data_IF_719942508410
#
_entry.id   IF_719942508410
#
_cell.length_a   1.000
_cell.length_b   1.000
_cell.length_c   1.000
_cell.angle_alpha   90.00
_cell.angle_beta   90.00
_cell.angle_gamma   90.00
#
_symmetry.space_group_name_H-M   'P 1'
#
loop_
_entity.id
_entity.type
_entity.pdbx_description
1 polymer ?
#
# COMPACT_ATOMS: atom_id res chain seq x y z
N UNK A 1 0.10 -29.57 -27.69
CA UNK A 1 1.12 -30.78 -28.14
C UNK A 1 2.00 -30.48 -27.26
N UNK A 2 2.41 -29.42 -26.91
CA UNK A 2 4.20 -29.45 -25.83
C UNK A 2 3.76 -29.56 -24.53
N UNK A 3 2.84 -29.04 -23.43
CA UNK A 3 2.55 -29.58 -21.91
C UNK A 3 2.01 -30.95 -22.30
N UNK A 4 1.69 -31.61 -22.75
CA UNK A 4 1.42 -33.21 -22.98
C UNK A 4 2.51 -34.04 -23.09
N UNK A 5 3.58 -33.54 -23.74
CA UNK A 5 4.63 -33.67 -24.35
C UNK A 5 5.77 -33.60 -23.10
N UNK A 6 5.91 -32.94 -22.32
CA UNK A 6 6.26 -32.57 -21.32
C UNK A 6 5.84 -33.41 -19.90
N UNK A 7 5.01 -33.61 -19.79
CA UNK A 7 4.06 -34.04 -18.85
C UNK A 7 4.45 -36.09 -19.02
N UNK A 8 4.11 -36.57 -20.07
CA UNK A 8 4.68 -37.92 -21.00
C UNK A 8 6.15 -38.37 -20.62
N UNK A 9 7.06 -37.15 -20.98
CA UNK A 9 8.55 -37.43 -20.86
C UNK A 9 8.49 -36.86 -19.53
N UNK A 10 7.69 -37.13 -18.27
CA UNK A 10 8.32 -36.87 -16.40
C UNK A 10 9.21 -35.88 -16.55
N UNK A 11 8.82 -34.95 -17.26
CA UNK A 11 10.00 -33.39 -16.97
C UNK A 11 9.17 -32.70 -15.88
N UNK A 12 7.99 -33.02 -16.39
CA UNK A 12 7.15 -32.03 -15.14
C UNK A 12 5.49 -33.14 -14.36
N UNK A 13 5.00 -32.85 -13.36
CA UNK A 13 4.08 -33.64 -13.07
C UNK A 13 2.87 -32.67 -13.40
N UNK A 14 1.71 -33.15 -13.67
CA UNK A 14 0.17 -32.75 -13.84
C UNK A 14 -0.14 -31.87 -12.89
N UNK A 15 -0.07 -31.95 -11.94
CA UNK A 15 -0.80 -31.19 -10.87
C UNK A 15 0.42 -29.54 -10.94
N UNK A 16 1.32 -30.33 -10.91
CA UNK A 16 2.32 -28.55 -10.64
C UNK A 16 1.52 -28.18 -12.31
N UNK A 17 1.71 -28.57 -13.25
CA UNK A 17 1.22 -27.68 -14.26
C UNK A 17 -0.03 -27.10 -14.09
N UNK A 18 -1.09 -27.85 -13.66
CA UNK A 18 -2.13 -26.89 -13.07
C UNK A 18 -2.28 -25.82 -12.14
N UNK A 19 -1.57 -26.02 -11.38
CA UNK A 19 -1.36 -24.73 -9.95
C UNK A 19 -0.15 -23.84 -11.13
N UNK A 20 0.80 -24.00 -11.84
CA UNK A 20 1.41 -22.92 -12.46
C UNK A 20 0.36 -22.01 -13.33
N UNK A 21 -0.27 -22.69 -14.29
CA UNK A 21 -1.32 -22.21 -15.58
C UNK A 21 -2.46 -20.86 -14.50
N UNK A 22 -2.81 -21.76 -13.78
CA UNK A 22 -4.01 -20.75 -12.77
C UNK A 22 -3.77 -19.78 -12.11
N UNK A 23 -2.33 -19.71 -11.60
CA UNK A 23 -1.35 -18.43 -11.13
C UNK A 23 -0.93 -17.58 -12.61
N UNK A 24 -0.81 -18.63 -13.33
CA UNK A 24 -0.45 -17.30 -14.52
C UNK A 24 -1.67 -16.47 -15.25
N UNK A 25 -2.73 -17.39 -15.06
CA UNK A 25 -3.75 -16.50 -15.23
C UNK A 25 -4.44 -15.62 -14.06
N UNK A 26 -4.31 -15.76 -13.17
CA UNK A 26 -4.24 -14.70 -12.02
C UNK A 26 -3.96 -13.43 -12.30
N UNK A 27 -2.28 -13.48 -12.59
CA UNK A 27 -1.63 -12.78 -12.60
C UNK A 27 -2.23 -11.51 -13.42
N UNK A 28 -2.90 -11.52 -14.20
CA UNK A 28 -3.80 -10.92 -14.70
C UNK A 28 -4.84 -9.96 -14.07
N UNK A 29 -5.01 -10.15 -12.48
CA UNK A 29 -6.06 -9.68 -12.40
C UNK A 29 -5.34 -8.38 -11.20
N UNK A 30 -3.90 -8.39 -11.59
CA UNK A 30 -3.26 -7.25 -11.23
C UNK A 30 -2.98 -6.27 -12.19
N UNK A 31 -3.94 -5.41 -11.95
CA UNK A 31 -3.87 -4.00 -13.22
C UNK A 31 -2.29 -3.05 -13.04
N UNK A 32 -1.65 -3.35 -11.88
CA UNK A 32 -0.23 -2.86 -12.07
C UNK A 32 1.08 -3.69 -12.93
N UNK A 33 1.46 -3.15 -13.79
CA UNK A 33 2.48 -3.82 -14.95
C UNK A 33 3.38 -4.25 -14.03
N UNK A 34 3.96 -2.82 -13.40
CA UNK A 34 5.41 -3.14 -12.09
C UNK A 34 4.95 -4.33 -11.49
N UNK A 35 4.32 -4.46 -10.86
CA UNK A 35 4.13 -5.48 -9.83
C UNK A 35 3.86 -6.85 -9.94
N UNK A 36 3.11 -6.88 -11.72
CA UNK A 36 2.67 -8.13 -12.03
C UNK A 36 4.40 -8.78 -12.68
N UNK A 37 5.12 -7.76 -13.03
CA UNK A 37 6.94 -8.39 -13.47
C UNK A 37 7.59 -9.04 -12.25
N UNK A 38 7.24 -8.17 -11.08
CA UNK A 38 8.32 -8.56 -9.56
C UNK A 38 7.74 -9.88 -9.40
N UNK A 39 6.25 -9.70 -9.51
CA UNK A 39 5.88 -11.44 -9.15
C UNK A 39 6.74 -12.00 -9.60
N UNK A 40 6.51 -12.44 -11.05
CA UNK A 40 7.14 -13.74 -12.34
C UNK A 40 8.26 -13.30 -11.83
N UNK A 41 9.26 -12.48 -11.56
CA UNK A 41 10.75 -12.26 -11.82
C UNK A 41 11.40 -13.43 -10.19
N UNK A 42 10.25 -13.26 -8.94
CA UNK A 42 9.87 -13.41 -7.70
C UNK A 42 10.04 -14.95 -7.62
N UNK A 43 8.66 -15.64 -8.57
CA UNK A 43 8.80 -16.98 -8.71
C UNK A 43 10.13 -17.96 -9.24
N UNK A 44 10.51 -17.52 -10.04
CA UNK A 44 11.83 -18.52 -10.36
C UNK A 44 12.62 -18.82 -9.52
N UNK A 45 13.18 -17.76 -8.87
CA UNK A 45 14.23 -18.60 -7.97
C UNK A 45 13.49 -19.10 -6.70
N UNK A 46 12.09 -18.99 -6.04
CA UNK A 46 11.08 -19.71 -5.43
C UNK A 46 11.44 -21.55 -6.05
N UNK A 47 11.07 -21.09 -7.32
CA UNK A 47 11.04 -22.56 -8.22
C UNK A 47 11.88 -23.22 -8.29
N UNK A 48 13.33 -22.71 -8.47
CA UNK A 48 14.39 -23.06 -8.34
C UNK A 48 14.77 -23.59 -7.14
N UNK A 49 15.25 -22.91 -5.68
CA UNK A 49 14.98 -23.02 -4.65
C UNK A 49 14.27 -24.12 -4.33
N UNK A 50 12.97 -24.61 -4.31
CA UNK A 50 11.47 -25.32 -3.83
C UNK A 50 11.79 -26.62 -4.86
N UNK A 51 12.89 -26.38 -6.08
CA UNK A 51 13.36 -27.84 -6.65
C UNK A 51 14.37 -28.43 -6.24
N UNK A 52 14.97 -27.75 -5.55
CA UNK A 52 16.29 -28.04 -5.29
C UNK A 52 16.30 -29.09 -3.55
N UNK A 53 15.88 -28.09 -2.74
CA UNK A 53 15.59 -28.27 -1.31
C UNK A 53 14.08 -28.48 -0.79
N UNK A 54 13.48 -28.84 -1.62
CA UNK A 54 12.09 -29.14 -1.38
C UNK A 54 11.01 -27.73 -1.12
N UNK A 55 10.30 -28.13 0.45
CA UNK A 55 10.02 -27.45 1.04
C UNK A 55 10.53 -26.42 2.18
N UNK A 56 11.85 -26.92 1.84
CA UNK A 56 12.25 -25.89 3.06
C UNK A 56 13.09 -24.92 2.29
N UNK A 57 13.74 -25.07 1.17
CA UNK A 57 13.97 -23.81 -0.24
C UNK A 57 12.81 -23.09 -0.13
N UNK A 58 11.68 -23.46 -0.51
CA UNK A 58 10.34 -22.65 -0.24
C UNK A 58 10.48 -21.84 0.59
N UNK A 59 10.31 -22.34 2.04
CA UNK A 59 10.13 -21.68 3.19
C UNK A 59 11.40 -20.63 3.49
N UNK A 60 12.79 -21.13 3.34
CA UNK A 60 13.61 -19.82 3.34
C UNK A 60 13.85 -18.72 2.43
N UNK A 61 13.33 -19.14 0.91
CA UNK A 61 13.48 -18.03 -0.06
C UNK A 61 12.36 -17.22 0.69
N UNK A 62 10.86 -17.80 0.93
CA UNK A 62 9.32 -16.79 1.66
C UNK A 62 10.23 -15.84 2.17
N UNK A 63 11.04 -16.14 3.75
CA UNK A 63 12.02 -15.37 4.39
C UNK A 63 12.72 -14.66 3.88
N UNK A 64 13.41 -14.38 3.03
CA UNK A 64 14.15 -13.60 2.51
C UNK A 64 13.78 -12.66 1.97
N UNK A 65 12.66 -12.70 1.10
CA UNK A 65 11.81 -12.17 0.03
C UNK A 65 11.12 -11.23 1.45
N UNK A 66 10.32 -11.91 2.29
CA UNK A 66 10.08 -10.74 3.73
C UNK A 66 11.33 -9.96 3.90
N UNK A 67 12.02 -10.28 4.62
CA UNK A 67 13.14 -9.26 4.54
C UNK A 67 13.11 -8.17 3.75
N UNK A 68 13.11 -8.47 3.03
CA UNK A 68 13.67 -7.76 1.80
C UNK A 68 12.66 -6.62 1.36
N UNK A 69 11.09 -6.92 1.70
CA UNK A 69 9.97 -6.45 1.73
C UNK A 69 9.87 -5.33 2.70
N UNK A 70 10.56 -6.06 3.78
CA UNK A 70 10.29 -4.91 5.66
C UNK A 70 11.37 -3.87 5.16
N UNK A 71 12.28 -4.19 4.68
CA UNK A 71 13.50 -2.98 3.74
C UNK A 71 13.07 -1.78 3.12
N UNK A 72 12.10 -2.40 2.16
CA UNK A 72 11.74 -1.20 1.02
C UNK A 72 10.82 -0.29 1.75
N UNK A 73 10.88 0.37 1.60
CA UNK A 73 10.01 2.00 1.48
C UNK A 73 9.49 2.90 0.50
N UNK A 74 7.98 2.71 1.08
CA UNK A 74 7.55 3.22 0.15
C UNK A 74 7.09 4.49 0.21
N UNK A 75 7.53 5.65 0.01
CA UNK A 75 7.40 7.31 -0.04
C UNK A 75 8.10 7.34 1.79
N UNK A 76 9.13 6.87 1.86
CA UNK A 76 9.18 6.69 3.60
C UNK A 76 8.16 5.91 4.43
N UNK A 77 7.69 5.12 4.23
CA UNK A 77 6.81 4.30 4.54
C UNK A 77 7.22 2.97 4.07
N UNK A 78 7.23 1.90 5.44
CA UNK A 78 7.64 0.52 5.16
C UNK A 78 6.68 0.11 4.14
N UNK A 79 6.92 -0.89 3.33
CA UNK A 79 5.92 -1.54 2.25
C UNK A 79 4.72 -2.56 3.60
N UNK A 80 5.67 -3.03 4.28
CA UNK A 80 4.11 -4.08 5.67
C UNK A 80 3.52 -2.82 6.59
N UNK A 81 3.71 -1.71 6.10
CA UNK A 81 3.19 -0.18 7.59
C UNK A 81 2.11 -0.70 7.81
N UNK A 82 0.89 -1.82 7.38
CA UNK A 82 -0.55 -2.09 8.27
C UNK A 82 0.18 -3.24 9.04
N UNK A 83 0.97 -4.30 8.22
CA UNK A 83 1.54 -5.45 9.45
C UNK A 83 2.50 -5.22 10.24
N UNK A 84 3.58 -4.55 9.86
CA UNK A 84 4.71 -4.22 10.79
C UNK A 84 4.95 -2.69 11.94
N UNK A 85 3.71 -1.82 11.40
CA UNK A 85 4.09 -0.50 12.10
C UNK A 85 2.30 -0.01 12.68
N UNK A 86 1.78 -1.21 11.93
CA UNK A 86 0.29 -0.49 12.11
C UNK A 86 -0.62 -1.00 13.29
N UNK A 87 -1.48 -0.62 13.96
CA UNK A 87 -2.64 -1.69 14.63
C UNK A 87 -2.98 -2.81 13.98
N UNK A 88 -3.36 -3.74 14.59
CA UNK A 88 -4.03 -4.87 13.97
C UNK A 88 -5.55 -4.54 13.55
N UNK A 89 -6.31 -3.63 14.46
CA UNK A 89 -7.38 -2.80 13.40
C UNK A 89 -6.94 -1.88 12.33
N UNK A 90 -6.15 -1.68 12.24
CA UNK A 90 -5.84 -0.54 10.77
C UNK A 90 -5.26 -1.98 9.71
N UNK A 91 -4.58 -3.32 10.50
CA UNK A 91 -4.18 -4.08 8.91
C UNK A 91 -6.08 -4.80 8.74
N UNK A 92 -6.75 -4.22 9.35
CA UNK A 92 -8.10 -5.20 9.23
C UNK A 92 -8.89 -4.25 8.28
N UNK A 93 -8.88 -3.25 8.93
CA UNK A 93 -9.29 -2.19 7.96
C UNK A 93 -8.70 -2.39 6.34
N UNK A 94 -7.29 -2.19 6.22
CA UNK A 94 -6.93 -2.08 4.91
C UNK A 94 -6.71 -3.13 3.92
N UNK A 95 -7.49 -4.68 4.97
CA UNK A 95 -7.76 -6.05 3.87
C UNK A 95 -9.30 -6.04 3.88
N UNK A 96 -10.31 -5.72 4.65
CA UNK A 96 -11.58 -5.27 4.67
C UNK A 96 -12.13 -3.57 4.03
N UNK A 97 -11.47 -2.90 3.29
CA UNK A 97 -11.82 -1.71 3.16
C UNK A 97 -13.02 -1.45 3.27
N UNK A 98 -13.43 -0.91 4.58
CA UNK A 98 -14.80 -0.32 5.02
C UNK A 98 -15.44 0.50 3.88
N UNK A 99 -16.60 0.92 4.06
CA UNK A 99 -17.18 2.04 3.31
C UNK A 99 -16.95 3.06 4.03
N UNK A 100 -16.82 4.36 3.03
CA UNK A 100 -16.06 5.24 3.05
C UNK A 100 -16.98 6.44 4.51
N UNK A 101 -18.23 6.04 4.41
CA UNK A 101 -19.30 6.51 5.73
C UNK A 101 -18.76 5.85 7.20
N UNK A 102 -18.42 4.69 7.21
CA UNK A 102 -17.92 4.39 8.21
C UNK A 102 -16.51 4.89 8.82
N UNK A 103 -15.66 5.02 7.77
CA UNK A 103 -13.74 5.53 7.81
C UNK A 103 -13.66 6.41 8.37
N UNK A 104 -14.45 6.93 9.59
CA UNK A 104 -14.34 8.35 10.22
C UNK A 104 -12.79 8.50 11.05
N UNK A 105 -12.25 7.61 10.82
CA UNK A 105 -10.46 7.76 11.55
C UNK A 105 -9.21 7.64 11.01
N UNK A 106 -8.21 8.39 11.02
CA UNK A 106 -6.80 8.12 10.13
C UNK A 106 -6.36 7.31 10.26
N UNK A 107 -5.58 6.51 10.23
CA UNK A 107 -4.63 5.23 10.62
C UNK A 107 -3.69 6.07 10.81
N UNK A 108 -2.96 5.54 12.43
CA UNK A 108 -1.95 5.72 13.78
C UNK A 108 -0.56 6.10 12.60
N UNK A 109 -0.47 5.24 11.18
CA UNK A 109 0.74 5.64 10.83
C UNK A 109 1.43 7.01 10.28
N UNK A 110 0.20 7.72 10.28
CA UNK A 110 0.54 9.10 9.41
C UNK A 110 1.28 9.82 10.48
N UNK A 111 1.43 9.78 12.15
CA UNK A 111 1.65 10.59 13.20
C UNK A 111 1.09 11.64 13.34
N UNK A 112 -0.22 11.94 12.15
CA UNK A 112 -0.85 13.31 12.83
C UNK A 112 -1.39 13.40 13.91
N UNK A 113 -1.62 14.51 14.40
CA UNK A 113 -1.89 15.16 15.77
C UNK A 113 -3.48 15.00 15.95
N UNK A 114 -4.41 15.53 14.84
CA UNK A 114 -5.52 15.18 14.40
C UNK A 114 -5.92 13.64 13.99
N UNK A 115 -6.54 12.97 14.95
CA UNK A 115 -7.28 11.91 14.78
C UNK A 115 -8.35 11.58 13.90
N UNK A 116 -9.20 12.50 13.68
CA UNK A 116 -10.23 12.18 12.52
C UNK A 116 -10.02 12.29 11.37
N UNK A 117 -10.46 11.91 10.36
CA UNK A 117 -10.13 11.90 8.75
C UNK A 117 -11.48 13.04 8.55
N UNK A 118 -12.95 13.20 9.12
CA UNK A 118 -13.28 14.43 8.96
C UNK A 118 -14.29 14.99 10.02
N UNK A 119 -14.29 16.23 10.04
CA UNK A 119 -14.60 17.00 10.82
C UNK A 119 -16.13 17.07 10.60
N UNK A 120 -16.70 17.08 12.12
CA UNK A 120 -18.33 16.35 11.72
C UNK A 120 -19.40 17.38 11.31
N UNK A 121 -18.85 18.33 10.71
CA UNK A 121 -19.08 19.74 10.11
C UNK A 121 -18.50 20.56 9.24
N UNK A 122 -18.45 20.00 7.95
CA UNK A 122 -18.16 20.64 6.95
C UNK A 122 -18.81 22.09 6.34
N UNK A 123 -18.75 22.78 7.11
CA UNK A 123 -19.65 24.01 6.31
C UNK A 123 -18.16 24.67 5.37
N UNK A 124 -18.81 24.60 4.25
CA UNK A 124 -17.88 25.30 2.94
C UNK A 124 -17.78 26.40 3.52
N UNK A 125 -16.29 27.17 3.99
CA UNK A 125 -16.13 28.08 4.26
C UNK A 125 -15.72 28.73 2.42
N UNK A 126 -16.40 29.63 2.27
CA UNK A 126 -16.18 30.38 1.21
C UNK A 126 -15.24 31.01 0.82
N UNK A 127 -14.29 31.01 0.09
CA UNK A 127 -12.97 31.91 -0.16
C UNK A 127 -12.96 33.03 1.07
N UNK A 128 -12.08 33.08 1.71
CA UNK A 128 -12.22 35.03 2.50
C UNK A 128 -11.84 35.92 1.70
N UNK A 129 -13.01 37.41 1.18
CA UNK A 129 -12.85 38.05 0.95
C UNK A 129 -11.69 38.92 0.94
N UNK A 130 -10.79 39.17 0.11
CA UNK A 130 -9.73 39.81 0.34
C UNK A 130 -10.10 40.94 1.36
N UNK A 131 -10.04 40.95 2.69
CA UNK A 131 -9.57 41.68 3.56
C UNK A 131 -8.34 42.11 3.82
N UNK A 132 -7.78 43.01 2.69
CA UNK A 132 -6.56 43.56 2.81
C UNK A 132 -6.52 44.79 2.15
N UNK A 133 -8.06 45.95 2.18
CA UNK A 133 -7.32 46.81 1.94
C UNK A 133 -7.42 48.15 2.97
N UNK A 134 -8.68 47.63 3.49
CA UNK A 134 -9.20 48.50 4.80
C UNK A 134 -8.33 49.02 6.20
N UNK A 135 -6.82 47.98 6.46
CA UNK A 135 -6.90 48.24 7.70
C UNK A 135 -4.94 49.61 7.87
N UNK A 136 -4.91 50.09 6.95
CA UNK A 136 -3.97 51.32 6.71
C UNK A 136 -4.40 52.51 7.12
N UNK A 137 -5.59 53.41 6.72
CA UNK A 137 -5.99 54.53 7.33
C UNK A 137 -6.18 54.96 8.62
N UNK A 138 -7.15 53.76 9.15
CA UNK A 138 -7.25 54.30 11.11
C UNK A 138 -6.49 54.64 12.11
N UNK A 139 -5.20 54.02 11.40
CA UNK A 139 -3.81 54.02 12.62
C UNK A 139 -3.41 55.68 12.57
N UNK A 140 -3.49 56.23 11.61
CA UNK A 140 -2.90 57.37 11.92
C UNK A 140 -3.50 59.05 12.84
N UNK A 141 -4.67 59.35 13.11
CA UNK A 141 -5.58 59.94 13.23
C UNK A 141 -5.51 60.62 15.20
N UNK A 142 -5.18 59.46 16.02
CA UNK A 142 -5.61 59.28 17.39
C UNK A 142 -4.12 60.26 18.38
N UNK A 143 -3.39 60.58 17.59
CA UNK A 143 -2.07 60.66 18.56
C UNK A 143 -1.53 61.97 18.46
N UNK A 144 -2.23 63.00 17.60
CA UNK A 144 -1.90 64.28 17.93
C UNK A 144 -2.83 65.63 18.40
N UNK A 145 -3.47 65.12 19.67
CA UNK A 145 -4.20 65.85 20.26
C UNK A 145 -4.09 66.30 21.65
N UNK A 146 -2.95 66.63 22.12
CA UNK A 146 -2.66 66.08 23.87
C UNK A 146 -1.28 66.69 24.00
N UNK A 147 -1.74 68.00 23.48
CA UNK A 147 -1.21 69.24 24.32
C UNK A 147 -1.45 70.90 23.86
#
# INVERSE_FOLDING_TARGET
VVGDAAIRAGLVSPSMVIIVATTAISTFAIPTFSAAIALRLLRFPLLFLGGIMGLYGVMFGLLVILIHLAGLQSFGVPYLTPLAHGTALDALKTFARPPWWLALWRPKVLGTPDRRRQAGNMRYYPAPPEERELTHEETGEKDAGKR
#
